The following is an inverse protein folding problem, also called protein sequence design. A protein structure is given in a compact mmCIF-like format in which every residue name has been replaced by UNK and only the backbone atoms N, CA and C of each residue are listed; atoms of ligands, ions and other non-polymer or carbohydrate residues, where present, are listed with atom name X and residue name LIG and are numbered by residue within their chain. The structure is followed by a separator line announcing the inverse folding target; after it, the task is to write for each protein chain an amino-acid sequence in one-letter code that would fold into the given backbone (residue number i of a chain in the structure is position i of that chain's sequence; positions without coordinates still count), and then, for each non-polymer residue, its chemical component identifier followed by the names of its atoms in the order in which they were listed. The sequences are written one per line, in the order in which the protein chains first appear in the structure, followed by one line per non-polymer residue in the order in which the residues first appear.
data_IF_858300426232
#
_entry.id   IF_858300426232
#
_cell.length_a   1.000
_cell.length_b   1.000
_cell.length_c   1.000
_cell.angle_alpha   90.00
_cell.angle_beta   90.00
_cell.angle_gamma   90.00
#
_symmetry.space_group_name_H-M   'P 1'
#
loop_
_entity.id
_entity.type
_entity.pdbx_description
1 polymer ?
#
# COMPACT_ATOMS: atom_id res chain seq x y z
N UNK A 1 4.35 16.31 -19.62
CA UNK A 1 4.40 15.64 -18.07
C UNK A 1 3.40 16.08 -17.59
N UNK A 2 2.14 15.35 -17.95
CA UNK A 2 0.74 15.80 -16.75
C UNK A 2 1.32 16.10 -15.18
N UNK A 3 1.30 17.22 -14.92
CA UNK A 3 1.04 17.19 -13.25
C UNK A 3 0.20 15.82 -12.94
N UNK A 4 0.15 14.69 -11.90
CA UNK A 4 -0.79 14.63 -10.90
C UNK A 4 -1.05 15.56 -9.99
N UNK A 5 -2.06 16.09 -10.10
CA UNK A 5 -2.24 16.64 -8.76
C UNK A 5 -3.20 15.89 -7.82
N UNK A 6 -2.69 15.19 -6.98
CA UNK A 6 -3.53 14.47 -5.84
C UNK A 6 -4.06 14.75 -4.87
N UNK A 7 -5.14 15.31 -4.57
CA UNK A 7 -5.61 15.78 -2.85
C UNK A 7 -5.21 14.47 -2.21
N UNK A 8 -4.71 14.83 -0.63
CA UNK A 8 -4.47 13.95 0.27
C UNK A 8 -4.82 14.31 1.68
N UNK A 9 -5.18 14.03 2.13
CA UNK A 9 -5.30 14.39 3.91
C UNK A 9 -4.39 13.72 4.82
N UNK A 10 -3.75 14.60 5.66
CA UNK A 10 -3.05 14.07 6.70
C UNK A 10 -3.63 13.84 8.10
N UNK A 11 -3.60 13.03 8.89
CA UNK A 11 -4.01 13.21 10.21
C UNK A 11 -3.21 12.65 11.08
N UNK A 12 -2.56 13.42 12.24
CA UNK A 12 -1.68 13.27 13.60
C UNK A 12 -2.50 12.95 14.82
N UNK A 13 -2.25 11.36 14.78
CA UNK A 13 -2.48 11.05 15.80
C UNK A 13 -1.53 10.80 17.19
N UNK A 14 -1.52 10.59 17.95
CA UNK A 14 -0.64 10.85 19.43
C UNK A 14 0.38 9.93 18.87
N UNK A 15 1.67 10.68 18.52
CA UNK A 15 2.88 9.50 17.99
C UNK A 15 2.63 8.63 16.33
N UNK A 16 1.60 8.89 15.80
CA UNK A 16 1.63 7.97 14.36
C UNK A 16 1.02 8.92 12.82
N UNK A 17 1.55 9.41 12.15
CA UNK A 17 0.92 9.98 11.61
C UNK A 17 0.56 9.10 10.34
N UNK A 18 -0.57 9.56 9.48
CA UNK A 18 -1.63 9.03 8.56
C UNK A 18 -1.41 9.82 7.98
N UNK A 19 -1.33 9.46 6.40
CA UNK A 19 -1.47 9.97 4.92
C UNK A 19 -2.46 9.32 4.14
N UNK A 20 -3.74 10.01 3.56
CA UNK A 20 -4.43 9.07 3.17
C UNK A 20 -5.01 10.38 1.80
N UNK A 21 -4.84 9.25 0.64
CA UNK A 21 -5.33 9.57 -0.56
C UNK A 21 -6.30 8.59 -1.04
N UNK A 22 -7.44 9.81 -2.56
CA UNK A 22 -8.35 8.56 -3.08
C UNK A 22 -7.36 8.12 -4.13
N UNK A 23 -7.18 7.27 -4.69
CA UNK A 23 -6.83 6.88 -6.04
C UNK A 23 -7.89 7.15 -7.51
N UNK A 24 -7.57 7.89 -8.19
CA UNK A 24 -8.15 8.03 -9.93
C UNK A 24 -9.02 6.83 -9.97
N UNK A 25 -9.98 6.64 -11.05
CA UNK A 25 -10.40 5.43 -11.75
C UNK A 25 -9.41 5.27 -12.52
N UNK A 26 -8.72 5.58 -12.99
CA UNK A 26 -7.96 5.18 -14.00
C UNK A 26 -6.85 4.59 -13.43
N UNK A 27 -6.00 4.96 -12.28
CA UNK A 27 -4.97 4.32 -11.47
C UNK A 27 -5.65 2.77 -10.79
N UNK A 28 -6.93 2.53 -10.12
CA UNK A 28 -7.34 1.76 -10.02
C UNK A 28 -7.74 0.71 -10.99
N UNK A 29 -8.24 1.01 -12.19
CA UNK A 29 -8.25 0.37 -13.37
C UNK A 29 -6.98 -0.21 -13.37
N UNK A 30 -5.90 0.45 -13.91
CA UNK A 30 -5.21 -0.16 -14.38
C UNK A 30 -4.22 -1.04 -13.28
N UNK A 31 -4.38 -1.12 -11.84
CA UNK A 31 -4.37 -1.98 -10.54
C UNK A 31 -4.68 -3.05 -10.82
N UNK A 32 -6.39 -3.24 -10.97
CA UNK A 32 -6.90 -4.19 -11.23
C UNK A 32 -6.70 -5.29 -12.01
N UNK A 33 -6.10 -3.88 -13.65
CA UNK A 33 -6.12 -5.35 -14.61
C UNK A 33 -4.62 -5.63 -14.65
N UNK A 34 -3.98 -5.59 -13.83
CA UNK A 34 -2.53 -6.05 -13.24
C UNK A 34 -2.76 -6.73 -12.50
N UNK A 35 -3.70 -6.64 -11.19
CA UNK A 35 -3.87 -7.69 -10.36
C UNK A 35 -4.48 -9.10 -11.00
N UNK A 36 -4.97 -8.71 -11.59
CA UNK A 36 -5.99 -10.01 -12.66
C UNK A 36 -5.19 -10.66 -12.91
N UNK A 37 -4.15 -10.25 -14.00
CA UNK A 37 -3.30 -10.81 -15.25
C UNK A 37 -2.21 -11.60 -14.29
N UNK A 38 -1.91 -10.97 -13.22
CA UNK A 38 -0.91 -11.44 -11.63
C UNK A 38 -1.24 -12.93 -11.32
N UNK A 39 -2.59 -12.83 -10.72
CA UNK A 39 -3.35 -14.07 -10.54
C UNK A 39 -3.73 -14.98 -11.61
N UNK A 40 -3.67 -14.95 -12.67
CA UNK A 40 -3.39 -15.82 -14.00
C UNK A 40 -2.43 -16.29 -14.19
N UNK A 41 -1.18 -15.70 -13.85
CA UNK A 41 -0.34 -16.68 -14.15
C UNK A 41 0.28 -18.00 -13.45
N UNK A 42 0.66 -18.94 -13.96
CA UNK A 42 0.83 -20.53 -13.84
C UNK A 42 2.17 -19.89 -12.66
N UNK A 43 3.34 -19.40 -12.74
CA UNK A 43 4.55 -19.44 -12.22
C UNK A 43 4.12 -18.23 -10.86
N UNK A 44 3.10 -17.74 -11.08
CA UNK A 44 3.01 -16.70 -9.81
C UNK A 44 3.77 -16.93 -8.31
N UNK A 45 4.32 -16.23 -7.33
CA UNK A 45 4.68 -16.55 -6.37
C UNK A 45 3.88 -15.91 -5.26
N UNK A 46 3.30 -16.74 -4.50
CA UNK A 46 2.48 -16.42 -3.16
C UNK A 46 2.89 -16.62 -1.79
N UNK A 47 3.38 -15.89 -1.21
CA UNK A 47 3.87 -15.75 0.00
C UNK A 47 2.77 -16.48 1.19
N UNK A 48 1.39 -16.75 0.98
CA UNK A 48 0.42 -17.18 2.04
C UNK A 48 0.82 -18.03 2.80
N UNK A 49 1.76 -18.67 2.35
CA UNK A 49 2.00 -19.83 3.24
C UNK A 49 2.99 -19.72 4.21
N UNK A 50 3.64 -18.58 4.13
CA UNK A 50 4.87 -18.05 5.33
C UNK A 50 4.07 -17.34 5.78
N UNK A 51 2.97 -16.96 5.93
CA UNK A 51 2.20 -15.66 6.59
C UNK A 51 1.87 -16.23 8.54
N UNK A 52 1.66 -15.31 9.09
CA UNK A 52 1.45 -16.30 11.10
C UNK A 52 0.12 -16.55 10.56
N UNK A 53 -0.64 -15.45 10.02
CA UNK A 53 -2.13 -15.59 9.79
C UNK A 53 -2.99 -17.03 9.32
N UNK A 54 -4.34 -17.38 9.34
CA UNK A 54 -4.80 -18.04 8.57
C UNK A 54 -5.45 -17.75 7.14
N UNK A 55 -4.39 -18.15 6.78
CA UNK A 55 -4.69 -17.60 4.85
C UNK A 55 -5.48 -19.35 3.92
N UNK A 56 -6.32 -19.11 3.84
CA UNK A 56 -7.02 -20.35 3.53
C UNK A 56 -7.05 -20.40 2.33
N UNK A 57 -7.22 -19.63 1.43
CA UNK A 57 -7.61 -19.75 -0.22
C UNK A 57 -6.97 -18.24 -0.90
N UNK A 58 -6.93 -17.53 0.03
CA UNK A 58 -6.20 -16.05 -0.28
C UNK A 58 -4.69 -16.40 0.01
N UNK A 59 -4.18 -14.92 -1.27
CA UNK A 59 -2.66 -14.96 -1.73
C UNK A 59 -2.20 -13.86 -1.00
N UNK A 60 -0.62 -14.13 -1.21
CA UNK A 60 -0.06 -12.76 -1.25
C UNK A 60 0.59 -12.88 -2.29
N UNK A 61 0.72 -12.24 -3.50
CA UNK A 61 1.66 -11.93 -4.69
C UNK A 61 2.52 -10.77 -4.38
N UNK A 62 3.89 -11.25 -5.10
CA UNK A 62 5.01 -10.57 -5.42
C UNK A 62 4.43 -9.41 -6.68
N UNK A 63 5.01 -8.24 -6.40
CA UNK A 63 4.47 -7.55 -7.54
C UNK A 63 5.57 -7.14 -8.23
N UNK A 64 5.27 -6.51 -9.55
CA UNK A 64 6.73 -5.81 -10.44
C UNK A 64 6.60 -4.58 -10.46
N UNK A 65 6.68 -3.64 -9.03
CA UNK A 65 6.83 -2.36 -9.46
C UNK A 65 7.23 -1.65 -10.52
N UNK A 66 8.41 -2.04 -10.55
CA UNK A 66 8.52 -1.35 -12.44
C UNK A 66 7.98 -1.98 -13.76
N UNK A 67 6.71 -2.59 -13.29
CA UNK A 67 5.41 -2.73 -14.25
C UNK A 67 4.88 -1.48 -15.19
N UNK A 68 4.79 -1.32 -16.45
CA UNK A 68 4.20 -0.49 -17.05
C UNK A 68 2.94 0.15 -16.62
N UNK A 69 1.82 -0.80 -16.13
CA UNK A 69 0.65 -0.51 -15.50
C UNK A 69 1.06 0.22 -13.92
N UNK A 70 1.68 0.15 -13.40
CA UNK A 70 2.23 0.44 -11.92
C UNK A 70 2.70 1.87 -11.93
N UNK A 71 3.74 2.22 -13.33
CA UNK A 71 4.01 3.45 -13.28
C UNK A 71 3.53 4.58 -12.43
N UNK A 72 2.17 5.15 -12.87
CA UNK A 72 1.64 6.16 -12.09
C UNK A 72 1.28 5.57 -10.60
N UNK A 73 1.27 4.73 -10.31
CA UNK A 73 1.05 4.44 -8.97
C UNK A 73 2.37 4.51 -8.07
N UNK A 74 3.58 4.12 -8.75
CA UNK A 74 4.36 3.75 -8.03
C UNK A 74 4.95 5.44 -8.10
N UNK A 75 5.16 6.04 -8.75
CA UNK A 75 5.54 7.78 -8.74
C UNK A 75 4.51 8.48 -7.63
N UNK A 76 3.13 7.84 -7.70
CA UNK A 76 2.14 8.51 -6.54
C UNK A 76 2.93 7.79 -5.27
N UNK A 77 3.33 6.91 -4.78
CA UNK A 77 3.27 6.09 -3.64
C UNK A 77 4.66 7.01 -3.13
N UNK A 78 6.01 7.45 -3.74
CA UNK A 78 7.27 7.45 -3.84
C UNK A 78 6.84 9.52 -3.29
N UNK A 79 5.64 10.20 -4.40
CA UNK A 79 5.53 11.43 -4.09
C UNK A 79 5.22 11.57 -2.52
N UNK A 80 4.27 10.47 -2.00
CA UNK A 80 3.17 10.92 -0.63
C UNK A 80 4.76 10.35 0.12
N UNK A 81 5.35 9.58 0.15
CA UNK A 81 6.14 8.89 1.11
C UNK A 81 7.46 9.61 1.22
N UNK A 82 7.95 11.11 0.33
CA UNK A 82 8.76 11.84 0.64
C UNK A 82 7.63 13.30 0.81
N UNK A 83 6.90 13.44 0.82
CA UNK A 83 6.02 14.45 1.68
C UNK A 83 5.54 13.99 3.00
N UNK A 84 5.06 12.63 3.23
CA UNK A 84 5.21 12.08 4.60
C UNK A 84 6.49 12.37 5.42
N UNK A 85 7.41 11.66 4.81
CA UNK A 85 8.81 11.70 5.52
C UNK A 85 9.31 13.40 5.26
N UNK A 86 9.12 14.06 4.91
CA UNK A 86 9.35 15.53 5.17
C UNK A 86 7.98 16.35 6.22
N UNK A 87 6.95 16.20 6.12
CA UNK A 87 6.12 16.95 7.31
C UNK A 87 6.44 15.45 8.79
N UNK A 88 6.72 14.48 9.09
CA UNK A 88 6.67 14.25 10.06
C UNK A 88 8.45 13.96 10.48
N UNK A 89 9.17 14.71 9.92
CA UNK A 89 10.75 15.09 10.68
C UNK A 89 10.41 16.65 10.88
N UNK A 90 9.82 17.44 10.30
CA UNK A 90 9.69 18.60 10.72
C UNK A 90 9.29 18.66 12.42
N UNK A 91 8.37 17.41 13.10
CA UNK A 91 7.72 17.88 14.00
C UNK A 91 8.66 17.29 15.42
N UNK A 92 10.12 17.20 15.62
CA UNK A 92 10.83 16.69 16.48
C UNK A 92 11.89 15.82 16.37
N UNK A 93 12.61 15.46 15.65
CA UNK A 93 14.11 14.89 14.98
C UNK A 93 14.04 14.72 13.96
N UNK A 94 14.99 15.41 13.45
CA UNK A 94 14.81 15.24 12.10
C UNK A 94 16.57 14.63 11.97
N UNK A 95 16.01 13.65 11.45
CA UNK A 95 17.17 12.13 11.33
C UNK A 95 17.30 12.03 9.59
N UNK A 96 16.92 13.23 8.77
CA UNK A 96 17.04 12.64 7.43
C UNK A 96 17.13 14.37 7.04
N UNK A 97 18.54 14.00 6.38
CA UNK A 97 19.14 15.35 5.87
C UNK A 97 18.35 15.41 4.40
N UNK A 98 18.40 16.76 4.54
CA UNK A 98 17.67 17.02 2.73
C UNK A 98 18.17 16.63 1.74
N UNK A 99 17.19 16.24 0.98
CA UNK A 99 17.45 15.82 -0.55
C UNK A 99 17.13 14.00 -0.53
N UNK A 100 16.77 13.59 0.68
CA UNK A 100 16.49 11.64 0.19
C UNK A 100 15.75 11.78 -0.86
N UNK A 101 15.74 10.73 -1.34
CA UNK A 101 14.68 10.33 -2.00
C UNK A 101 13.88 9.09 -1.76
N UNK A 102 12.61 8.51 -1.71
CA UNK A 102 12.13 7.83 -1.33
C UNK A 102 11.70 6.36 -2.35
N UNK A 103 12.32 5.67 -2.24
CA UNK A 103 12.07 4.66 -3.11
C UNK A 103 10.93 3.41 -3.10
N UNK A 104 10.87 2.57 -3.72
CA UNK A 104 9.61 1.80 -3.55
C UNK A 104 10.86 0.46 -2.95
N UNK A 105 10.59 -0.24 -1.97
CA UNK A 105 11.19 -1.37 -2.04
C UNK A 105 10.79 -2.73 -2.22
N UNK A 106 9.71 -2.70 -2.24
CA UNK A 106 9.02 -3.83 -1.96
C UNK A 106 7.22 -3.82 -2.23
N UNK A 107 6.85 -4.42 -2.96
CA UNK A 107 5.50 -4.10 -3.51
C UNK A 107 4.69 -5.45 -3.73
N UNK A 108 3.93 -6.22 -3.08
CA UNK A 108 2.97 -7.18 -3.05
C UNK A 108 1.30 -6.82 -3.03
N UNK A 109 0.53 -8.11 -3.83
CA UNK A 109 -1.19 -8.03 -3.83
C UNK A 109 -1.34 -9.05 -2.59
N UNK A 110 -2.64 -8.41 -1.61
CA UNK A 110 -3.17 -9.24 -0.24
C UNK A 110 -4.78 -9.31 -1.42
N UNK A 111 -4.74 -10.81 -1.76
CA UNK A 111 -6.01 -11.43 -2.04
C UNK A 111 -6.84 -12.23 -1.08
N UNK A 112 -7.62 -12.13 -0.13
CA UNK A 112 -7.96 -12.25 1.16
C UNK A 112 -9.90 -12.62 0.64
N UNK A 113 -9.76 -13.57 1.37
CA UNK A 113 -11.64 -14.73 1.42
C UNK A 113 -12.19 -14.87 2.80
N UNK A 114 -13.37 -14.88 2.37
CA UNK A 114 -13.63 -15.21 3.76
C UNK A 114 -13.02 -16.27 4.54
N UNK A 115 -13.28 -16.09 5.82
CA UNK A 115 -12.72 -16.86 6.66
C UNK A 115 -10.74 -16.53 6.66
N UNK A 116 -10.35 -15.62 5.56
CA UNK A 116 -8.98 -14.97 5.57
C UNK A 116 -8.81 -14.42 6.80
N UNK A 117 -7.58 -14.32 7.73
CA UNK A 117 -7.01 -13.63 8.69
C UNK A 117 -6.05 -13.62 8.78
N UNK A 118 -5.13 -12.30 8.83
CA UNK A 118 -3.28 -12.00 8.98
C UNK A 118 -3.89 -11.19 10.47
N UNK A 119 -3.05 -11.77 11.15
CA UNK A 119 -3.03 -11.01 13.01
C UNK A 119 -2.14 -9.74 12.29
N UNK A 120 -2.05 -8.52 13.79
CA UNK A 120 -1.32 -7.64 14.01
C UNK A 120 -0.19 -8.14 13.98
N UNK A 121 0.90 -7.24 12.82
CA UNK A 121 2.28 -7.84 12.43
C UNK A 121 3.52 -6.63 12.17
N UNK A 122 4.40 -6.62 12.45
CA UNK A 122 5.09 -6.09 12.40
C UNK A 122 5.65 -5.93 10.96
N UNK A 123 6.41 -5.02 10.05
CA UNK A 123 7.32 -5.27 8.84
C UNK A 123 8.42 -4.23 9.55
N UNK A 124 9.72 -5.79 9.46
CA UNK A 124 10.40 -6.13 9.30
C UNK A 124 11.50 -5.01 8.38
N UNK A 125 12.38 -3.86 8.71
CA UNK A 125 12.98 -3.40 7.44
C UNK A 125 14.36 -4.16 7.07
N UNK A 126 14.74 -3.59 6.26
CA UNK A 126 16.17 -3.78 5.53
C UNK A 126 17.14 -2.87 6.20
N UNK A 127 16.78 -1.62 6.62
CA UNK A 127 16.63 -0.39 6.63
C UNK A 127 16.29 -0.32 7.88
N UNK A 128 17.13 1.21 8.50
CA UNK A 128 16.80 1.74 9.85
C UNK A 128 15.01 2.26 9.60
N UNK A 129 15.08 2.71 8.89
CA UNK A 129 13.40 3.29 8.40
C UNK A 129 12.77 2.56 7.13
N UNK A 130 11.70 2.51 7.24
CA UNK A 130 10.53 2.12 6.10
C UNK A 130 9.34 2.79 6.51
N UNK A 131 8.56 3.51 5.29
CA UNK A 131 7.21 3.43 5.08
C UNK A 131 6.38 2.45 4.57
N UNK A 132 5.69 1.92 5.50
CA UNK A 132 4.81 1.22 4.98
C UNK A 132 3.06 1.74 4.42
N UNK A 133 2.42 1.38 3.07
CA UNK A 133 1.48 1.89 3.38
C UNK A 133 0.61 0.37 2.23
N UNK A 134 -0.85 0.90 2.63
CA UNK A 134 -1.74 -0.10 2.26
C UNK A 134 -2.58 0.61 1.08
N UNK A 135 -3.06 -0.20 0.00
CA UNK A 135 -4.12 0.48 -0.87
C UNK A 135 -5.56 -0.62 -1.21
N UNK A 136 -6.49 -0.03 -0.69
CA UNK A 136 -7.79 -1.39 -1.30
C UNK A 136 -8.24 -0.53 -3.06
N UNK A 137 -8.47 -1.77 -3.50
CA UNK A 137 -8.66 -1.68 -5.01
C UNK A 137 -10.40 -2.47 -5.16
N UNK A 138 -10.35 -3.16 -4.39
CA UNK A 138 -11.02 -4.25 -4.40
C UNK A 138 -11.92 -4.29 -3.37
N UNK A 139 -12.81 -4.01 -2.52
CA UNK A 139 -13.68 -3.85 -1.65
C UNK A 139 -15.22 -4.74 -1.55
N UNK A 140 -15.13 -5.53 -0.97
CA UNK A 140 -16.47 -6.23 -1.26
C UNK A 140 -17.44 -5.87 -0.55
N UNK A 141 -18.54 -5.65 -1.53
CA UNK A 141 -19.97 -4.94 -1.42
C UNK A 141 -20.44 -5.06 0.17
N UNK A 142 -20.68 -5.89 0.65
CA UNK A 142 -21.19 -6.81 2.28
C UNK A 142 -20.35 -6.13 3.03
N UNK A 143 -18.80 -5.31 2.76
CA UNK A 143 -18.05 -5.04 3.58
C UNK A 143 -18.92 -3.16 3.64
N UNK A 144 -18.66 -2.65 2.59
CA UNK A 144 -19.01 -1.41 2.26
C UNK A 144 -20.75 -1.33 2.96
N UNK A 145 -21.54 -2.24 2.91
CA UNK A 145 -22.58 -1.85 3.66
C UNK A 145 -22.52 -2.46 4.77
N UNK A 146 -21.81 -2.52 5.58
CA UNK A 146 -21.51 -2.42 6.89
C UNK A 146 -21.96 -1.22 7.19
N UNK A 147 -22.75 -0.64 8.78
CA UNK A 147 -22.53 0.29 9.26
C UNK A 147 -21.10 0.80 10.19
N UNK A 148 -20.65 1.84 9.64
CA UNK A 148 -19.05 2.16 10.49
C UNK A 148 -19.37 2.91 11.10
N UNK A 149 -20.60 2.79 11.98
CA UNK A 149 -20.35 3.42 13.47
C UNK A 149 -20.27 1.58 14.67
N UNK A 150 -18.94 1.99 15.09
CA UNK A 150 -18.07 1.35 15.60
C UNK A 150 -19.09 0.99 17.12
N UNK A 151 -19.76 -0.12 17.43
CA UNK A 151 -20.16 -0.48 18.61
C UNK A 151 -19.46 -0.73 19.55
#
# INVERSE_FOLDING_TARGET
MSEVRQEYKMHSLPAVFLMEATLSDEMVNDLNEYLDDLLNQEDRVSHAGTLVGQIGNGEQLTMDHNHPKLGKFNELIQIMGADYVKNFAGSTVNPFKENRVVETDELWSVHSYAGDYNPIHDHGTKTLMGISCTCWTKVPQQILDQPTSGT
#
